data_IF_020954598965
#
_entry.id   IF_020954598965
#
_cell.length_a   1.000
_cell.length_b   1.000
_cell.length_c   1.000
_cell.angle_alpha   90.00
_cell.angle_beta   90.00
_cell.angle_gamma   90.00
#
_symmetry.space_group_name_H-M   'P 1'
#
loop_
_entity.id
_entity.type
_entity.pdbx_description
1 polymer ?
#
# COMPACT_ATOMS: atom_id res chain seq x y z
N UNK A 1 -7.14 -23.46 4.70
CA UNK A 1 -5.62 -23.67 4.07
C UNK A 1 -4.77 -23.55 3.07
N UNK A 2 -4.07 -22.91 3.31
CA UNK A 2 -3.21 -22.22 2.00
C UNK A 2 -3.56 -20.91 1.79
N UNK A 3 -2.77 -20.15 2.53
CA UNK A 3 -2.89 -18.34 2.57
C UNK A 3 -1.29 -17.96 3.24
N UNK A 4 -0.80 -18.44 2.00
CA UNK A 4 1.06 -18.42 2.55
C UNK A 4 2.20 -18.10 1.88
N UNK A 5 1.57 -17.34 0.67
CA UNK A 5 1.98 -17.45 -0.85
C UNK A 5 2.25 -15.77 -0.98
N UNK A 6 2.15 -14.76 -0.82
CA UNK A 6 2.26 -13.73 -0.75
C UNK A 6 3.30 -13.20 -0.56
N UNK A 7 3.98 -13.47 0.54
CA UNK A 7 5.64 -13.15 1.53
C UNK A 7 6.83 -13.60 0.49
N UNK A 8 6.83 -14.15 -0.40
CA UNK A 8 7.92 -14.77 -1.07
C UNK A 8 7.63 -14.50 -2.50
N UNK A 9 6.34 -14.60 -2.78
CA UNK A 9 6.42 -13.65 -4.18
C UNK A 9 6.76 -11.87 -3.98
N UNK A 10 6.34 -11.44 -3.04
CA UNK A 10 6.71 -9.82 -2.45
C UNK A 10 7.72 -9.56 -2.19
N UNK A 11 9.03 -10.43 -1.53
CA UNK A 11 10.37 -10.19 -1.40
C UNK A 11 11.01 -10.83 -2.72
N UNK A 12 10.96 -11.56 -3.77
CA UNK A 12 11.69 -11.58 -5.54
C UNK A 12 11.33 -10.25 -5.53
N UNK A 13 10.27 -10.06 -5.87
CA UNK A 13 9.59 -8.50 -6.39
C UNK A 13 10.18 -7.25 -6.03
N UNK A 14 11.56 -7.28 -5.03
CA UNK A 14 11.41 -6.58 -4.07
C UNK A 14 13.27 -6.14 -4.44
N UNK A 15 13.65 -7.74 -4.52
CA UNK A 15 15.26 -8.23 -4.60
C UNK A 15 15.95 -7.78 -5.63
N UNK A 16 14.80 -9.03 -6.35
CA UNK A 16 15.65 -9.61 -8.00
C UNK A 16 14.58 -8.48 -9.07
N UNK A 17 13.49 -7.73 -8.72
CA UNK A 17 12.86 -7.13 -9.96
C UNK A 17 13.10 -5.68 -9.33
N UNK A 18 13.44 -5.01 -8.46
CA UNK A 18 13.70 -3.91 -7.56
C UNK A 18 13.02 -3.54 -7.92
N UNK A 19 11.71 -3.63 -7.45
CA UNK A 19 10.32 -3.40 -7.37
C UNK A 19 10.54 -1.51 -6.16
N UNK A 20 10.30 -0.72 -6.77
CA UNK A 20 9.55 0.82 -6.04
C UNK A 20 8.50 0.48 -4.94
N UNK A 21 8.88 1.15 -3.59
CA UNK A 21 7.63 1.29 -2.95
C UNK A 21 7.98 2.87 -2.19
N UNK A 22 6.95 3.52 -2.41
CA UNK A 22 6.44 4.91 -1.79
C UNK A 22 5.51 4.55 -0.46
N UNK A 23 5.23 6.01 -0.06
CA UNK A 23 4.72 6.62 0.53
C UNK A 23 4.79 6.37 2.11
N UNK A 24 4.10 5.83 3.50
CA UNK A 24 4.82 7.09 4.88
C UNK A 24 5.20 5.12 5.36
N UNK A 25 4.91 4.32 4.75
CA UNK A 25 5.04 3.32 5.57
C UNK A 25 5.60 1.89 4.19
N UNK A 26 6.42 2.52 3.11
CA UNK A 26 7.35 2.07 3.03
C UNK A 26 8.62 1.32 3.33
N UNK A 27 9.18 1.78 4.52
CA UNK A 27 10.25 1.14 4.92
C UNK A 27 10.06 0.41 5.76
N UNK A 28 9.09 0.59 6.19
CA UNK A 28 8.40 -0.57 7.71
C UNK A 28 7.74 -1.82 6.43
N UNK A 29 7.18 -1.79 5.47
CA UNK A 29 6.90 -3.05 3.84
C UNK A 29 8.45 -3.43 3.66
N UNK A 30 9.44 -2.78 3.39
CA UNK A 30 10.67 -3.42 2.86
C UNK A 30 11.13 -4.38 4.29
N UNK A 31 11.13 -3.43 5.35
CA UNK A 31 11.45 -4.21 6.78
C UNK A 31 11.01 -5.88 6.58
N UNK A 32 9.55 -5.64 6.78
CA UNK A 32 8.28 -6.98 7.13
C UNK A 32 8.54 -7.61 6.12
N UNK A 33 8.74 -7.25 4.94
CA UNK A 33 9.23 -8.80 3.70
C UNK A 33 10.17 -9.13 3.62
N UNK A 34 11.25 -8.53 3.96
CA UNK A 34 12.64 -8.96 4.11
C UNK A 34 12.72 -9.84 5.35
N UNK A 35 12.06 -9.57 6.75
CA UNK A 35 11.51 -10.06 7.82
C UNK A 35 10.85 -11.40 7.40
N UNK A 36 10.22 -11.72 6.99
CA UNK A 36 9.23 -13.22 6.13
C UNK A 36 10.41 -13.89 5.14
N UNK A 37 10.73 -13.20 4.54
CA UNK A 37 11.84 -14.27 4.22
C UNK A 37 12.63 -15.23 4.26
N UNK A 38 13.05 -14.76 5.22
CA UNK A 38 14.47 -15.14 6.90
C UNK A 38 13.68 -16.41 7.59
N UNK A 39 12.43 -16.68 7.40
CA UNK A 39 11.89 -17.59 7.90
C UNK A 39 11.69 -18.83 7.23
N UNK A 40 12.89 -19.75 7.11
CA UNK A 40 13.13 -21.19 6.49
C UNK A 40 12.61 -22.30 6.98
N UNK A 41 11.37 -22.40 8.40
CA UNK A 41 10.92 -23.60 8.55
C UNK A 41 11.71 -23.97 9.94
N UNK A 42 12.05 -23.38 10.80
CA UNK A 42 12.56 -23.88 12.34
C UNK A 42 11.57 -24.00 13.04
N UNK A 43 11.51 -25.74 13.63
CA UNK A 43 10.52 -25.69 14.34
C UNK A 43 10.45 -25.44 15.50
N UNK A 44 9.90 -24.50 16.63
CA UNK A 44 10.05 -24.00 17.33
C UNK A 44 9.19 -25.07 18.51
N UNK A 45 9.72 -25.64 19.22
CA UNK A 45 9.04 -26.67 20.52
C UNK A 45 8.57 -26.20 21.85
N UNK A 46 8.88 -25.02 22.36
CA UNK A 46 8.51 -24.23 23.38
C UNK A 46 6.92 -23.48 23.32
N UNK A 47 6.21 -23.85 23.96
CA UNK A 47 4.77 -23.13 24.13
C UNK A 47 5.06 -21.55 23.92
N UNK A 48 6.40 -21.03 25.10
CA UNK A 48 6.26 -19.43 25.52
C UNK A 48 6.75 -19.31 24.09
N UNK A 49 7.41 -19.45 23.00
CA UNK A 49 8.74 -19.75 22.12
C UNK A 49 7.59 -19.21 20.83
N UNK A 50 6.65 -20.41 20.41
CA UNK A 50 5.85 -20.17 19.77
C UNK A 50 4.55 -18.92 20.25
N UNK A 51 4.37 -18.81 21.16
CA UNK A 51 3.30 -17.54 21.22
C UNK A 51 3.90 -16.34 21.22
N UNK A 52 5.31 -16.22 21.62
CA UNK A 52 5.86 -15.22 21.14
C UNK A 52 6.08 -15.08 19.16
N UNK A 53 6.23 -15.90 18.90
CA UNK A 53 6.68 -15.95 17.50
C UNK A 53 5.19 -15.73 16.73
N UNK A 54 4.16 -16.28 17.46
CA UNK A 54 2.59 -15.78 16.48
C UNK A 54 2.56 -14.02 17.05
N UNK A 55 2.85 -13.64 17.58
CA UNK A 55 2.60 -12.64 18.18
C UNK A 55 3.17 -11.72 17.79
N UNK A 56 4.88 -11.59 16.84
CA UNK A 56 5.88 -11.59 16.42
C UNK A 56 5.53 -11.83 14.80
N UNK A 57 4.88 -13.07 13.92
CA UNK A 57 4.83 -13.16 12.57
C UNK A 57 3.63 -11.98 12.47
N UNK A 58 3.56 -10.49 12.43
CA UNK A 58 3.10 -9.68 12.09
C UNK A 58 3.53 -9.16 10.42
N UNK A 59 2.78 -10.31 9.80
CA UNK A 59 2.54 -10.26 8.48
C UNK A 59 1.03 -9.62 8.38
N UNK A 60 1.26 -8.66 8.88
CA UNK A 60 0.19 -7.40 8.76
C UNK A 60 0.51 -6.31 7.31
N UNK A 61 0.54 -7.14 6.08
CA UNK A 61 0.95 -6.51 5.01
C UNK A 61 -0.83 -7.13 4.21
N UNK A 62 -1.60 -6.03 3.97
CA UNK A 62 -2.50 -6.46 3.48
C UNK A 62 -2.65 -5.80 1.76
N UNK A 63 -2.65 -6.61 0.72
CA UNK A 63 -2.95 -5.42 -0.62
C UNK A 63 -4.67 -5.58 -0.84
N UNK A 64 -4.82 -4.34 -0.86
CA UNK A 64 -6.17 -3.75 -1.27
C UNK A 64 -6.54 -3.22 -2.84
N UNK A 65 -7.14 -2.60 -3.07
CA UNK A 65 -7.64 -2.66 -4.22
C UNK A 65 -6.57 -0.47 -4.88
N UNK A 66 -5.53 -1.13 -5.55
CA UNK A 66 -4.09 -0.05 -5.69
C UNK A 66 -3.88 0.26 -4.81
N UNK A 67 -3.53 -0.09 -3.64
CA UNK A 67 -2.57 0.03 -2.44
C UNK A 67 -2.47 -1.05 -1.34
N UNK A 68 -1.26 -0.68 -0.34
CA UNK A 68 -1.03 -2.29 0.12
C UNK A 68 -0.77 -0.99 1.44
N UNK A 69 -1.59 -1.85 2.34
CA UNK A 69 -1.51 -1.74 3.77
C UNK A 69 -0.68 -2.55 5.36
N UNK A 70 0.42 -1.82 5.39
CA UNK A 70 1.16 -2.04 6.49
C UNK A 70 0.64 -1.96 7.76
N UNK A 71 -0.80 -2.63 8.14
CA UNK A 71 -1.71 -2.46 9.31
C UNK A 71 -0.79 -2.63 10.37
N UNK A 72 -0.95 -1.90 11.22
CA UNK A 72 -1.17 -1.02 12.51
C UNK A 72 -1.89 -0.60 13.21
N UNK A 73 -2.84 -1.23 14.42
CA UNK A 73 -3.79 -1.29 14.80
C UNK A 73 -3.57 0.44 15.66
N UNK A 74 -2.51 1.00 16.20
CA UNK A 74 -2.86 1.91 16.53
C UNK A 74 -3.16 3.55 16.18
N UNK A 75 -2.37 2.77 14.33
CA UNK A 75 -2.28 4.35 13.80
C UNK A 75 -3.28 4.12 12.58
N UNK A 76 -4.05 3.03 12.54
CA UNK A 76 -5.17 2.56 11.21
C UNK A 76 -5.66 3.37 11.09
N UNK A 77 -6.04 4.49 10.14
CA UNK A 77 -6.91 5.44 10.24
C UNK A 77 -8.55 4.60 10.13
N UNK A 78 -8.40 4.17 9.60
CA UNK A 78 -10.09 2.78 9.21
C UNK A 78 -10.42 2.41 10.88
N UNK A 79 -9.36 1.65 11.69
CA UNK A 79 -9.63 1.28 12.77
C UNK A 79 -9.96 2.37 13.39
N UNK A 80 -9.81 3.64 13.69
CA UNK A 80 -9.94 5.08 14.25
C UNK A 80 -11.13 5.27 13.67
N UNK A 81 -11.62 5.42 12.60
CA UNK A 81 -12.86 5.89 12.40
C UNK A 81 -14.28 4.99 12.69
N UNK A 82 -14.05 3.37 12.65
CA UNK A 82 -14.89 2.90 13.12
C UNK A 82 -15.18 2.67 14.76
N UNK A 83 -14.23 3.03 15.11
CA UNK A 83 -13.89 3.34 16.96
C UNK A 83 -14.92 4.74 16.96
N UNK A 84 -14.77 5.29 16.39
CA UNK A 84 -15.69 6.84 16.29
C UNK A 84 -16.81 6.62 15.94
N UNK A 85 -17.46 5.77 15.12
CA UNK A 85 -18.38 5.35 14.80
C UNK A 85 -19.64 4.63 15.98
N UNK A 86 -18.37 4.07 17.09
CA UNK A 86 -19.28 2.93 17.77
C UNK A 86 -19.35 1.42 17.45
N UNK A 87 -18.56 1.47 16.06
CA UNK A 87 -18.06 -0.39 15.66
C UNK A 87 -17.22 -0.77 16.37
N UNK A 88 -17.52 -2.18 16.27
CA UNK A 88 -16.10 -3.02 16.26
C UNK A 88 -14.47 -2.82 15.84
N UNK A 89 -14.33 -2.76 16.48
CA UNK A 89 -12.26 -2.74 15.85
C UNK A 89 -11.84 -4.08 15.69
N UNK A 90 -12.50 -4.67 14.52
CA UNK A 90 -11.50 -5.59 13.69
C UNK A 90 -10.08 -5.69 14.16
N UNK A 91 -8.87 -6.83 13.84
CA UNK A 91 -7.94 -6.65 14.17
C UNK A 91 -6.87 -6.77 12.49
N UNK A 92 -8.01 -6.26 11.75
CA UNK A 92 -7.84 -6.00 10.27
C UNK A 92 -7.47 -4.78 9.86
N UNK A 93 -7.24 -4.45 8.45
CA UNK A 93 -7.76 -3.01 7.87
C UNK A 93 -9.06 -3.50 7.03
N UNK A 94 -9.85 -2.10 7.37
CA UNK A 94 -11.24 -2.38 6.46
C UNK A 94 -11.11 -1.25 5.71
N UNK A 95 -10.96 -1.81 4.36
CA UNK A 95 -10.94 -0.90 2.81
C UNK A 95 -11.89 0.36 2.66
N UNK A 96 -13.15 -0.25 3.26
CA UNK A 96 -14.57 0.79 2.81
C UNK A 96 -14.26 1.98 3.59
N UNK A 97 -13.44 1.89 4.49
CA UNK A 97 -13.37 3.02 5.66
C UNK A 97 -11.63 3.79 5.61
N UNK A 98 -11.02 3.01 4.45
CA UNK A 98 -9.37 3.67 4.05
C UNK A 98 -9.17 5.20 3.78
N UNK A 99 -8.29 5.63 4.43
CA UNK A 99 -8.00 6.94 3.72
C UNK A 99 -6.67 7.27 2.74
N UNK A 100 -6.75 7.48 1.84
CA UNK A 100 -5.46 7.96 1.30
C UNK A 100 -4.63 8.62 2.07
N UNK A 101 -4.78 9.34 3.25
CA UNK A 101 -3.71 10.55 4.09
C UNK A 101 -3.80 8.99 4.89
N UNK A 102 -3.84 7.78 5.28
CA UNK A 102 -3.43 7.05 6.35
C UNK A 102 -1.93 6.87 5.98
N UNK A 103 -1.23 6.33 7.75
CA UNK A 103 0.20 6.31 7.41
C UNK A 103 0.61 5.09 7.28
N UNK A 104 -0.04 4.35 7.38
CA UNK A 104 -0.13 2.53 7.12
C UNK A 104 -0.04 2.13 5.72
N UNK A 105 -0.05 3.11 5.05
CA UNK A 105 -0.08 3.23 3.20
C UNK A 105 1.27 2.84 3.08
N UNK A 106 1.82 1.54 1.55
CA UNK A 106 2.63 1.79 1.07
C UNK A 106 1.84 1.45 -0.30
N UNK A 107 2.64 2.01 -1.43
CA UNK A 107 2.12 1.95 -2.86
C UNK A 107 3.88 1.40 -3.45
N UNK A 108 3.04 0.16 -4.03
CA UNK A 108 4.06 -0.78 -5.02
C UNK A 108 3.70 0.19 -6.57
N UNK A 109 4.91 -1.06 -7.22
CA UNK A 109 4.53 -0.02 -8.75
C UNK A 109 3.45 -1.40 -8.97
N UNK A 110 3.28 -1.66 -8.60
CA UNK A 110 2.27 -2.73 -8.88
C UNK A 110 0.88 -1.86 -8.56
N UNK A 111 0.57 -1.36 -7.36
CA UNK A 111 -0.39 -0.18 -7.12
C UNK A 111 -0.63 0.54 -7.89
N UNK A 112 0.75 1.58 -8.52
CA UNK A 112 0.79 2.74 -9.53
C UNK A 112 0.30 1.82 -10.99
N UNK A 113 0.73 0.63 -11.06
CA UNK A 113 -0.15 0.21 -12.28
C UNK A 113 -1.37 0.19 -12.72
N UNK A 114 -2.69 -0.37 -11.51
CA UNK A 114 -3.51 -0.27 -11.03
C UNK A 114 -4.12 1.11 -11.23
N UNK A 115 -3.81 1.64 -10.24
CA UNK A 115 -3.73 3.16 -10.70
C UNK A 115 -3.73 4.35 -11.77
N UNK A 116 -2.84 3.67 -12.52
CA UNK A 116 -2.66 4.37 -14.30
C UNK A 116 -3.85 3.42 -15.09
N UNK A 117 -3.96 2.28 -15.01
CA UNK A 117 -5.40 1.37 -15.74
C UNK A 117 -6.51 2.38 -14.89
N UNK A 118 -6.88 2.82 -13.76
CA UNK A 118 -8.62 3.07 -13.51
C UNK A 118 -8.81 4.55 -14.00
N UNK A 119 -7.21 5.54 -13.92
CA UNK A 119 -7.44 6.72 -13.76
C UNK A 119 -7.96 7.12 -15.06
N UNK A 120 -8.20 7.23 -16.95
CA UNK A 120 -8.80 6.98 -17.75
C UNK A 120 -9.97 6.46 -17.50
N UNK A 121 -10.27 6.30 -16.96
CA UNK A 121 -12.25 5.61 -16.45
C UNK A 121 -12.17 6.65 -16.27
N UNK A 122 -12.04 7.25 -14.52
CA UNK A 122 -12.48 8.05 -14.30
C UNK A 122 -12.24 9.75 -14.89
N UNK A 123 -11.18 9.79 -15.47
CA UNK A 123 -11.16 11.25 -16.52
C UNK A 123 -12.25 11.41 -17.28
N UNK A 124 -12.52 9.90 -18.00
CA UNK A 124 -14.06 9.94 -18.94
C UNK A 124 -15.37 10.28 -18.30
N UNK A 125 -15.39 9.77 -17.32
CA UNK A 125 -16.20 10.00 -16.01
C UNK A 125 -16.71 11.42 -15.79
N UNK A 126 -15.53 11.86 -15.50
CA UNK A 126 -15.34 13.39 -15.51
C UNK A 126 -15.62 14.02 -16.60
N UNK A 127 -15.38 13.91 -17.64
CA UNK A 127 -15.54 14.61 -18.63
C UNK A 127 -16.93 14.36 -19.36
N UNK A 128 -17.92 12.90 -19.00
CA UNK A 128 -18.68 12.89 -19.77
C UNK A 128 -20.33 13.78 -18.99
N UNK A 129 -20.52 14.23 -20.53
CA UNK A 129 -21.95 15.28 -20.03
C UNK A 129 -22.79 15.10 -19.67
N UNK A 130 -23.37 13.63 -19.76
CA UNK A 130 -24.10 12.79 -19.43
C UNK A 130 -23.88 12.38 -18.18
N UNK A 131 -23.01 12.28 -17.65
CA UNK A 131 -23.02 12.09 -16.10
C UNK A 131 -23.66 13.15 -15.21
N UNK A 132 -24.08 12.84 -13.74
CA UNK A 132 -24.51 14.16 -13.39
C UNK A 132 -23.91 14.61 -12.53
N UNK A 133 -23.83 16.42 -12.32
CA UNK A 133 -22.61 17.06 -11.92
C UNK A 133 -21.77 16.46 -10.68
N UNK A 134 -22.48 15.84 -9.34
CA UNK A 134 -22.15 15.13 -8.74
C UNK A 134 -21.44 14.24 -8.55
N UNK A 135 -21.88 13.00 -9.54
CA UNK A 135 -21.20 12.00 -10.12
C UNK A 135 -19.53 13.05 -10.53
N UNK A 136 -19.50 13.30 -12.03
CA UNK A 136 -18.71 14.25 -12.26
C UNK A 136 -17.66 14.97 -11.53
N UNK A 137 -17.77 15.57 -10.32
CA UNK A 137 -17.15 16.23 -9.15
C UNK A 137 -16.36 15.42 -8.55
N UNK A 138 -17.17 14.08 -8.11
CA UNK A 138 -16.40 12.51 -7.44
C UNK A 138 -15.22 12.22 -8.75
N UNK A 139 -15.65 11.85 -9.32
CA UNK A 139 -14.47 11.43 -10.30
C UNK A 139 -13.53 12.00 -10.58
N UNK A 140 -13.74 13.26 -10.80
CA UNK A 140 -12.53 14.42 -10.81
C UNK A 140 -11.67 14.26 -9.84
N UNK A 141 -11.98 14.48 -8.69
CA UNK A 141 -11.34 14.92 -6.82
C UNK A 141 -10.86 13.05 -6.92
N UNK A 142 -11.59 11.93 -7.37
CA UNK A 142 -10.61 10.77 -7.51
C UNK A 142 -9.48 10.45 -8.37
N UNK A 143 -9.50 11.03 -9.90
CA UNK A 143 -8.67 11.39 -10.67
C UNK A 143 -7.51 12.01 -10.19
N UNK A 144 -8.14 13.57 -9.66
CA UNK A 144 -6.76 13.93 -8.81
C UNK A 144 -6.38 13.27 -7.70
N UNK A 145 -6.47 12.63 -6.65
CA UNK A 145 -5.90 11.73 -6.06
C UNK A 145 -4.74 10.85 -6.42
N UNK A 146 -6.32 10.24 -7.09
CA UNK A 146 -4.75 9.37 -8.35
C UNK A 146 -3.53 9.95 -8.90
N UNK A 147 -3.73 10.83 -9.86
CA UNK A 147 -2.47 11.29 -9.83
C UNK A 147 -1.68 11.59 -8.85
N UNK A 148 -1.97 12.52 -7.75
CA UNK A 148 -0.71 13.03 -7.00
C UNK A 148 -0.01 11.91 -6.29
N UNK A 149 -0.84 10.27 -5.97
CA UNK A 149 -0.20 9.25 -6.08
C UNK A 149 0.74 8.67 -6.86
N UNK A 150 0.73 8.61 -7.80
CA UNK A 150 1.39 8.32 -9.06
C UNK A 150 2.49 9.04 -8.72
N UNK A 151 2.60 10.73 -8.90
CA UNK A 151 3.20 12.04 -9.01
C UNK A 151 4.31 11.40 -7.92
N UNK A 152 3.64 11.12 -6.87
CA UNK A 152 4.41 11.27 -5.69
C UNK A 152 5.50 10.04 -5.62
N UNK A 153 4.72 8.98 -5.91
CA UNK A 153 5.64 7.07 -6.21
C UNK A 153 6.64 7.67 -7.41
N UNK A 154 6.39 8.35 -8.36
CA UNK A 154 7.47 8.46 -9.43
C UNK A 154 8.56 9.47 -9.02
N UNK A 155 8.58 10.29 -8.14
CA UNK A 155 9.03 11.90 -7.23
C UNK A 155 10.27 11.16 -6.64
N UNK A 156 9.62 9.92 -5.88
CA UNK A 156 10.28 9.45 -4.59
C UNK A 156 11.12 8.22 -5.11
N UNK A 157 11.55 7.68 -6.41
CA UNK A 157 11.84 6.70 -7.04
C UNK A 157 13.69 7.03 -7.13
N UNK A 158 14.38 6.28 -6.36
CA UNK A 158 15.65 6.39 -6.39
C UNK A 158 16.12 6.32 -7.56
N UNK A 159 16.81 7.77 -8.23
CA UNK A 159 17.50 7.86 -9.66
C UNK A 159 16.57 8.74 -10.63
N UNK A 160 15.68 9.31 -9.82
CA UNK A 160 14.88 10.09 -10.76
C UNK A 160 15.29 11.76 -10.62
N UNK A 161 16.76 11.90 -9.72
CA UNK A 161 17.73 13.24 -9.43
C UNK A 161 18.81 12.63 -10.01
N UNK A 162 18.92 13.03 -11.27
CA UNK A 162 20.33 13.29 -11.74
C UNK A 162 20.11 13.81 -13.23
N UNK A 163 19.26 14.63 -13.89
CA UNK A 163 19.75 15.11 -15.15
C UNK A 163 19.66 17.09 -14.68
N UNK A 164 21.08 17.23 -13.96
CA UNK A 164 21.03 18.88 -14.13
C UNK A 164 22.59 19.21 -14.57
N UNK A 165 22.54 19.56 -15.73
CA UNK A 165 24.37 20.59 -16.08
C UNK A 165 24.83 20.01 -16.77
N UNK A 166 24.97 20.16 -17.66
CA UNK A 166 26.28 19.79 -19.23
C UNK A 166 26.27 19.97 -20.45
N UNK A 167 25.75 21.58 -20.39
CA UNK A 167 26.64 21.94 -21.93
C UNK A 167 26.82 23.31 -21.71
N UNK A 168 28.14 23.37 -21.86
CA UNK A 168 29.00 24.67 -22.03
C UNK A 168 30.11 23.58 -22.91
N UNK A 169 30.50 24.17 -24.19
CA UNK A 169 31.41 24.28 -24.78
C UNK A 169 31.10 25.11 -26.41
#
# INVERSE_FOLDING_TARGET
MASGSGDEDDWTRLEEEHEHVSGPAAAEYRRRTAGAAAFLGRTVRAQASVSRLLAQTDTDIHHGEAMTCVHRAETAACRKEKLLLGLPADDGPDESLCRSTCVNLAYTDRDIAEHRMRLPVLVAEARDSMTPSPHRDRAAAQAGQILAVIEQHETSRPGAAHTTGGQAA
#
